data_IF_469397953357
#
_entry.id   IF_469397953357
#
_cell.length_a   1.000
_cell.length_b   1.000
_cell.length_c   1.000
_cell.angle_alpha   90.00
_cell.angle_beta   90.00
_cell.angle_gamma   90.00
#
_symmetry.space_group_name_H-M   'P 1'
#
loop_
_entity.id
_entity.type
_entity.pdbx_description
1 polymer ?
#
# COMPACT_ATOMS: atom_id res chain seq x y z
N UNK A 1 -9.83 -9.47 -26.34
CA UNK A 1 -10.37 -8.31 -27.25
C UNK A 1 -10.16 -7.15 -27.45
N UNK A 2 -10.06 -6.30 -28.71
CA UNK A 2 -9.37 -5.26 -28.90
C UNK A 2 -9.86 -4.31 -27.65
N UNK A 3 -11.14 -4.31 -27.36
CA UNK A 3 -11.68 -3.57 -26.39
C UNK A 3 -11.28 -3.88 -25.08
N UNK A 4 -10.57 -4.97 -24.56
CA UNK A 4 -9.98 -5.39 -23.19
C UNK A 4 -8.87 -4.49 -23.46
N UNK A 5 -7.97 -4.42 -24.42
CA UNK A 5 -6.68 -4.48 -24.97
C UNK A 5 -6.54 -2.61 -24.88
N UNK A 6 -7.70 -1.87 -25.02
CA UNK A 6 -7.90 -0.58 -24.70
C UNK A 6 -7.91 0.14 -23.91
N UNK A 7 -8.76 -0.74 -23.21
CA UNK A 7 -9.15 -0.42 -21.33
C UNK A 7 -7.71 -0.94 -20.58
N UNK A 8 -6.71 -1.92 -20.91
CA UNK A 8 -5.60 -2.51 -20.11
C UNK A 8 -4.19 -1.60 -20.76
N UNK A 9 -4.46 -0.71 -21.77
CA UNK A 9 -3.78 0.53 -21.98
C UNK A 9 -4.10 1.99 -21.25
N UNK A 10 -5.24 2.00 -21.32
CA UNK A 10 -5.94 2.90 -20.56
C UNK A 10 -5.24 3.27 -19.20
N UNK A 11 -6.01 1.80 -18.07
CA UNK A 11 -5.38 2.20 -16.58
C UNK A 11 -3.70 1.78 -16.99
N UNK A 12 -3.42 1.58 -17.75
CA UNK A 12 -1.86 1.40 -17.60
C UNK A 12 -1.28 3.30 -17.70
N UNK A 13 -1.85 3.66 -18.48
CA UNK A 13 -1.74 5.16 -18.78
C UNK A 13 -2.18 6.27 -17.42
N UNK A 14 -3.44 5.52 -17.04
CA UNK A 14 -3.86 6.24 -15.73
C UNK A 14 -3.30 5.91 -14.48
N UNK A 15 -2.30 5.14 -14.62
CA UNK A 15 -1.31 4.39 -13.55
C UNK A 15 -0.21 5.49 -13.59
N UNK A 16 0.43 5.98 -14.81
CA UNK A 16 1.70 6.33 -14.87
C UNK A 16 1.00 7.96 -15.02
N UNK A 17 -0.20 8.40 -15.02
CA UNK A 17 -0.36 9.49 -14.64
C UNK A 17 -0.78 9.81 -13.01
N UNK A 18 -0.99 8.74 -12.50
CA UNK A 18 -1.39 8.90 -11.03
C UNK A 18 0.33 8.63 -10.32
N UNK A 19 1.15 8.40 -10.73
CA UNK A 19 2.63 8.37 -10.18
C UNK A 19 3.10 9.48 -10.51
N UNK A 20 2.78 10.00 -11.62
CA UNK A 20 3.56 11.33 -11.78
C UNK A 20 2.73 12.35 -11.06
N UNK A 21 1.48 12.77 -10.57
CA UNK A 21 1.17 13.47 -10.23
C UNK A 21 1.23 13.40 -8.27
N UNK A 22 1.55 12.08 -7.88
CA UNK A 22 2.11 11.94 -6.81
C UNK A 22 3.14 12.42 -6.57
N UNK A 23 4.14 11.97 -7.75
CA UNK A 23 5.71 12.88 -6.90
C UNK A 23 5.80 14.37 -7.19
N UNK A 24 4.75 15.35 -7.98
CA UNK A 24 4.22 15.99 -8.59
C UNK A 24 3.96 17.02 -7.12
N UNK A 25 2.64 16.35 -6.65
CA UNK A 25 2.32 17.14 -5.17
C UNK A 25 3.52 16.91 -4.21
N UNK A 26 3.78 15.79 -4.16
CA UNK A 26 4.70 15.78 -2.95
C UNK A 26 6.33 16.05 -3.38
N UNK A 27 6.50 16.59 -4.00
CA UNK A 27 7.72 17.53 -4.41
C UNK A 27 7.45 18.84 -4.17
N UNK A 28 8.61 19.21 -2.90
CA UNK A 28 8.43 20.24 -2.40
C UNK A 28 9.88 21.14 -2.64
N UNK A 29 10.91 20.87 -3.65
CA UNK A 29 12.13 21.49 -3.94
C UNK A 29 12.23 22.53 -4.35
N UNK A 30 12.24 23.29 -3.60
CA UNK A 30 12.49 25.25 -4.39
C UNK A 30 11.17 25.54 -3.28
N UNK A 31 10.84 24.99 -2.69
CA UNK A 31 8.93 25.86 -1.77
C UNK A 31 9.68 25.91 -0.21
N UNK A 32 9.18 26.90 0.23
CA UNK A 32 9.29 27.43 1.49
C UNK A 32 8.50 26.21 2.47
N UNK A 33 9.09 25.11 2.64
CA UNK A 33 8.88 23.95 3.62
C UNK A 33 9.67 23.34 4.57
N UNK A 34 9.85 23.01 5.76
CA UNK A 34 10.75 22.67 6.55
C UNK A 34 10.54 21.11 6.26
N UNK A 35 11.79 20.42 5.91
CA UNK A 35 12.52 19.22 5.68
C UNK A 35 12.96 18.86 6.98
N UNK A 36 12.47 17.69 7.38
CA UNK A 36 13.43 16.75 8.90
C UNK A 36 13.78 15.59 8.43
N UNK A 37 14.20 14.51 8.83
CA UNK A 37 14.37 13.23 9.45
C UNK A 37 13.07 12.68 9.71
N UNK A 38 13.23 11.11 9.21
CA UNK A 38 11.67 10.43 9.71
C UNK A 38 12.43 10.23 11.08
N UNK A 39 13.21 10.33 11.48
CA UNK A 39 13.91 9.78 12.40
C UNK A 39 13.70 11.02 14.02
N UNK A 40 13.69 12.47 13.19
CA UNK A 40 13.46 12.92 14.08
C UNK A 40 12.10 13.93 14.59
N UNK A 41 11.33 13.33 13.79
CA UNK A 41 9.44 13.33 13.77
C UNK A 41 8.84 12.24 14.18
N UNK A 42 9.36 11.12 14.24
CA UNK A 42 8.92 10.17 14.75
C UNK A 42 9.65 8.95 15.05
N UNK A 43 9.31 7.65 15.54
CA UNK A 43 9.68 6.39 15.99
C UNK A 43 9.26 5.13 15.49
N UNK A 44 10.61 4.54 14.92
CA UNK A 44 10.34 2.94 14.13
C UNK A 44 10.07 1.74 15.78
N UNK A 45 9.48 1.22 15.85
CA UNK A 45 9.36 -0.14 16.24
C UNK A 45 9.12 -1.27 15.57
N UNK A 46 10.04 -1.98 15.59
CA UNK A 46 9.87 -3.17 14.62
C UNK A 46 9.38 -4.09 15.07
N UNK A 47 8.45 -5.05 14.51
CA UNK A 47 7.68 -6.00 14.71
C UNK A 47 8.04 -7.44 15.33
N UNK A 48 7.42 -8.05 15.56
CA UNK A 48 8.24 -9.53 16.20
C UNK A 48 7.60 -10.76 15.44
N UNK A 49 7.94 -11.85 15.28
CA UNK A 49 7.69 -12.71 14.23
C UNK A 49 6.36 -13.66 14.16
N UNK A 50 5.86 -14.13 13.69
CA UNK A 50 4.80 -15.03 13.69
C UNK A 50 4.92 -15.15 12.53
N UNK A 51 4.25 -16.80 12.27
CA UNK A 51 4.21 -17.53 10.81
C UNK A 51 2.53 -17.46 10.44
N UNK A 52 2.45 -17.81 8.92
CA UNK A 52 1.27 -17.83 8.10
C UNK A 52 0.40 -19.03 8.89
N UNK A 53 1.09 -19.98 9.60
CA UNK A 53 0.41 -21.16 10.17
C UNK A 53 -0.25 -20.56 11.36
N UNK A 54 -0.27 -19.24 12.22
CA UNK A 54 -0.70 -18.73 13.64
C UNK A 54 -2.10 -17.96 12.95
N UNK A 55 -2.04 -17.72 11.82
CA UNK A 55 -3.42 -16.91 10.96
C UNK A 55 -4.55 -17.71 11.72
N UNK A 56 -5.60 -16.88 12.36
CA UNK A 56 -6.43 -17.65 12.44
C UNK A 56 -7.83 -16.88 11.75
N UNK A 57 -9.16 -17.43 11.51
CA UNK A 57 -10.18 -16.93 11.20
C UNK A 57 -10.91 -15.44 12.09
N UNK A 58 -10.70 -15.49 13.24
CA UNK A 58 -11.16 -14.38 14.30
C UNK A 58 -10.06 -14.16 15.48
N UNK A 59 -9.57 -13.16 16.38
CA UNK A 59 -8.76 -13.08 16.99
C UNK A 59 -8.64 -11.20 17.51
N UNK A 60 -7.22 -11.26 17.33
CA UNK A 60 -6.70 -10.36 17.36
C UNK A 60 -6.32 -9.48 16.11
N UNK A 61 -6.54 -8.80 15.77
CA UNK A 61 -6.46 -7.90 13.98
C UNK A 61 -4.64 -7.59 14.37
N UNK A 62 -3.86 -8.89 12.86
CA UNK A 62 -2.27 -8.57 12.64
C UNK A 62 -2.72 -8.26 10.86
N UNK A 63 -1.37 -7.79 10.85
CA UNK A 63 -0.95 -7.10 9.37
C UNK A 63 0.54 -8.48 9.43
N UNK A 64 0.32 -9.20 8.49
CA UNK A 64 1.61 -10.41 7.89
C UNK A 64 2.05 -9.16 6.50
N UNK A 65 3.47 -9.26 6.63
CA UNK A 65 4.44 -8.75 5.42
C UNK A 65 3.75 -9.11 4.39
N UNK A 66 3.39 -10.10 4.09
CA UNK A 66 2.82 -10.56 2.09
C UNK A 66 1.36 -9.86 2.17
N UNK A 67 0.74 -9.42 3.01
CA UNK A 67 -0.58 -8.55 3.19
C UNK A 67 -0.14 -6.79 2.58
N UNK A 68 1.05 -6.76 2.75
CA UNK A 68 1.26 -5.56 2.21
C UNK A 68 1.33 -5.25 0.96
N UNK A 69 2.03 -6.34 0.05
CA UNK A 69 2.28 -6.18 -1.26
C UNK A 69 0.88 -6.41 -2.08
N UNK A 70 -0.18 -7.37 -1.59
CA UNK A 70 -1.27 -8.31 -2.22
C UNK A 70 -2.84 -7.90 -1.54
N UNK A 71 -2.55 -7.07 -0.41
CA UNK A 71 -4.18 -6.83 0.03
C UNK A 71 -3.95 -4.99 0.08
N UNK A 72 -3.05 -4.82 0.78
CA UNK A 72 -3.17 -2.90 1.22
C UNK A 72 -2.69 -2.44 0.33
N UNK A 73 -2.70 -0.86 0.06
CA UNK A 73 -2.52 -0.03 -0.50
C UNK A 73 -1.99 1.16 0.43
N UNK A 74 -2.55 2.34 0.42
CA UNK A 74 -1.52 3.27 0.86
C UNK A 74 -2.44 3.57 2.29
N UNK A 75 -3.51 2.71 2.64
CA UNK A 75 -4.01 3.02 4.00
C UNK A 75 -5.06 1.54 4.06
N UNK A 76 -5.35 1.19 5.40
CA UNK A 76 -6.12 0.32 5.94
C UNK A 76 -7.08 0.55 7.60
N UNK A 77 -8.04 0.39 7.00
CA UNK A 77 -9.08 0.50 8.16
C UNK A 77 -9.72 -0.98 8.94
N UNK A 78 -9.11 -1.94 8.34
CA UNK A 78 -9.67 -3.09 8.93
C UNK A 78 -8.48 -4.26 8.70
N UNK A 79 -8.12 -5.36 9.49
CA UNK A 79 -6.85 -6.06 9.22
C UNK A 79 -7.98 -7.34 8.19
N UNK A 80 -7.16 -7.47 7.50
CA UNK A 80 -7.46 -9.19 6.69
C UNK A 80 -7.00 -10.08 7.56
N UNK A 81 -6.37 -10.35 8.49
CA UNK A 81 -6.07 -11.78 9.07
C UNK A 81 -5.93 -11.29 10.43
N UNK A 82 -5.81 -12.64 11.40
CA UNK A 82 -6.32 -12.41 12.80
C UNK A 82 -5.08 -13.72 13.23
N UNK A 83 -4.90 -12.98 14.98
CA UNK A 83 -3.94 -13.78 15.41
C UNK A 83 -4.97 -14.42 17.36
N UNK A 84 -4.76 -15.36 17.50
CA UNK A 84 -4.65 -16.05 19.01
C UNK A 84 -4.55 -14.83 20.17
N UNK A 85 -5.33 -14.68 20.98
CA UNK A 85 -5.15 -13.51 21.76
C UNK A 85 -3.22 -13.50 23.00
N UNK A 86 -3.07 -15.11 23.25
CA UNK A 86 -2.43 -15.52 23.50
C UNK A 86 -1.08 -15.28 23.08
N UNK A 87 -1.02 -15.56 21.95
CA UNK A 87 0.22 -15.29 20.62
C UNK A 87 0.20 -13.92 20.59
N UNK A 88 -1.06 -12.61 20.41
CA UNK A 88 -0.90 -11.53 19.78
C UNK A 88 -0.49 -10.88 21.44
N UNK A 89 -0.53 -11.21 22.62
CA UNK A 89 -0.21 -10.33 23.89
C UNK A 89 1.59 -10.23 23.88
N UNK A 90 2.06 -10.81 23.12
CA UNK A 90 3.35 -11.57 23.06
C UNK A 90 4.73 -10.46 22.17
N UNK A 91 3.57 -9.90 20.89
CA UNK A 91 4.04 -9.56 20.37
C UNK A 91 4.16 -7.64 19.91
N UNK A 92 4.56 -7.10 19.03
CA UNK A 92 4.33 -5.94 19.28
C UNK A 92 3.00 -5.47 17.68
N UNK A 93 2.66 -3.92 18.32
CA UNK A 93 1.44 -3.96 17.45
C UNK A 93 1.93 -2.10 16.59
N UNK A 94 1.37 -2.07 15.77
CA UNK A 94 0.76 -0.68 15.64
C UNK A 94 -0.06 0.25 16.14
N UNK A 95 -0.29 1.50 16.36
CA UNK A 95 -1.67 2.24 16.91
C UNK A 95 -2.66 2.54 15.74
N UNK A 96 -3.63 3.17 16.29
CA UNK A 96 -4.22 3.86 14.88
C UNK A 96 -3.46 5.62 14.42
N UNK A 97 -3.14 5.83 13.66
CA UNK A 97 -2.39 6.83 13.16
C UNK A 97 -1.09 6.66 12.57
N UNK A 98 -0.63 5.14 12.85
CA UNK A 98 0.99 4.80 12.52
C UNK A 98 0.79 4.51 11.49
N UNK A 99 1.79 4.30 10.69
CA UNK A 99 2.80 3.88 9.24
C UNK A 99 3.09 2.36 9.64
N UNK A 100 2.71 1.50 9.09
CA UNK A 100 3.16 -0.21 8.74
C UNK A 100 4.11 -0.04 7.62
N UNK A 101 5.57 0.05 8.00
CA UNK A 101 6.41 0.15 6.56
C UNK A 101 7.12 -1.23 6.47
N UNK A 102 7.09 -1.61 5.39
CA UNK A 102 7.79 -2.89 5.11
C UNK A 102 9.42 -2.44 5.40
N UNK A 103 9.64 -3.97 5.93
CA UNK A 103 11.47 -3.62 5.99
C UNK A 103 12.29 -4.57 5.50
N UNK A 104 11.67 -5.53 5.45
CA UNK A 104 11.99 -7.13 4.82
C UNK A 104 11.23 -7.28 3.55
N UNK A 105 11.83 -8.00 2.17
CA UNK A 105 10.79 -8.75 0.85
C UNK A 105 12.24 -9.02 0.03
N UNK A 106 11.30 -10.05 -0.89
CA UNK A 106 12.01 -10.48 -1.92
C UNK A 106 12.19 -9.36 -2.50
N UNK A 107 11.47 -8.40 -3.09
CA UNK A 107 11.90 -7.40 -4.24
C UNK A 107 13.01 -5.81 -3.58
N UNK A 108 12.97 -5.33 -4.16
CA UNK A 108 14.01 -4.57 -3.24
C UNK A 108 12.76 -2.83 -3.21
N UNK A 109 11.90 -3.26 -4.88
CA UNK A 109 10.81 -2.07 -4.81
C UNK A 109 9.80 -1.76 -3.66
N UNK A 110 9.91 -3.39 -2.80
CA UNK A 110 8.61 -3.57 -1.41
C UNK A 110 9.05 -2.44 -0.32
N UNK A 111 10.25 -2.83 -0.74
CA UNK A 111 11.32 -2.20 0.45
C UNK A 111 10.67 -0.46 1.04
N UNK A 112 10.51 0.16 2.57
CA UNK A 112 10.25 1.21 2.47
C UNK A 112 8.31 1.44 2.09
N UNK A 113 7.88 1.05 1.58
CA UNK A 113 6.42 0.71 1.20
C UNK A 113 5.59 1.18 2.62
N UNK A 114 4.79 1.64 2.77
CA UNK A 114 4.32 2.04 4.27
C UNK A 114 2.65 2.00 3.77
N UNK A 115 1.88 1.71 4.28
CA UNK A 115 0.39 1.56 4.92
C UNK A 115 0.10 2.49 5.92
N UNK A 116 -1.09 3.55 5.86
CA UNK A 116 -1.44 3.99 6.87
C UNK A 116 -2.58 3.61 7.59
N UNK A 117 -2.19 2.79 8.90
CA UNK A 117 -3.37 2.19 9.83
C UNK A 117 -4.33 3.27 10.33
N UNK A 118 -5.58 3.23 10.06
CA UNK A 118 -6.88 3.76 10.50
C UNK A 118 -7.94 3.24 11.08
N UNK A 119 -7.47 1.91 11.54
CA UNK A 119 -8.23 0.98 12.15
C UNK A 119 -8.42 1.77 13.34
N UNK A 120 -9.73 1.29 14.52
CA UNK A 120 -10.15 2.05 15.62
C UNK A 120 -9.51 0.86 17.17
N UNK A 121 -8.61 0.52 16.50
CA UNK A 121 -8.07 -0.42 17.58
C UNK A 121 -6.38 -1.03 16.79
N UNK A 122 -5.42 -1.48 17.78
CA UNK A 122 -4.20 -1.92 17.55
C UNK A 122 -4.36 -3.08 16.85
N UNK A 123 -3.05 -2.94 15.79
CA UNK A 123 -2.88 -4.07 15.23
C UNK A 123 -1.56 -5.07 15.31
N UNK A 124 -1.18 -6.19 15.20
CA UNK A 124 -0.42 -6.52 15.78
C UNK A 124 1.02 -6.81 14.46
N UNK A 125 2.27 -6.56 14.51
CA UNK A 125 2.56 -6.60 13.25
C UNK A 125 3.78 -7.72 12.84
N UNK A 126 4.67 -8.07 11.64
CA UNK A 126 5.29 -8.82 11.53
C UNK A 126 6.72 -8.22 11.41
N UNK A 127 7.66 -8.95 12.03
CA UNK A 127 8.97 -8.78 12.37
C UNK A 127 9.62 -7.96 10.72
N UNK A 128 8.84 -8.40 9.37
CA UNK A 128 9.66 -8.02 8.45
C UNK A 128 9.14 -6.50 8.35
N UNK A 129 8.41 -5.68 9.33
CA UNK A 129 7.52 -4.69 9.37
C UNK A 129 7.89 -3.75 10.44
N UNK A 130 8.20 -2.08 10.46
CA UNK A 130 7.80 -1.54 11.42
C UNK A 130 6.58 -0.55 11.37
N UNK A 131 6.34 -0.32 12.60
CA UNK A 131 5.40 0.49 13.14
C UNK A 131 5.90 2.06 13.47
N UNK A 132 5.54 2.68 12.61
CA UNK A 132 6.41 4.38 12.39
C UNK A 132 5.40 5.25 13.19
N UNK A 133 5.08 5.59 14.12
CA UNK A 133 4.78 6.58 14.53
C UNK A 133 4.95 7.47 14.87
N UNK A 134 4.13 8.82 14.51
CA UNK A 134 4.75 10.07 13.73
C UNK A 134 3.11 11.12 14.02
N UNK A 135 3.47 12.58 14.19
CA UNK A 135 2.14 13.10 14.31
C UNK A 135 1.51 13.92 12.63
N UNK A 136 1.92 13.89 11.86
CA UNK A 136 1.56 13.86 10.51
C UNK A 136 0.48 13.68 10.17
N UNK A 137 -0.29 13.49 9.07
CA UNK A 137 -1.22 12.93 8.35
C UNK A 137 -0.64 12.12 7.87
N UNK A 138 -1.38 10.33 8.07
CA UNK A 138 -0.69 9.11 8.33
C UNK A 138 -0.71 8.58 6.79
N UNK A 139 -1.69 8.86 6.07
CA UNK A 139 -1.86 9.09 4.59
C UNK A 139 -0.97 9.92 3.55
N UNK A 140 -0.98 11.11 4.17
CA UNK A 140 0.27 12.04 3.52
C UNK A 140 1.67 10.79 3.39
N UNK A 141 2.26 10.89 4.85
CA UNK A 141 3.48 10.11 4.77
C UNK A 141 3.60 8.79 4.00
N UNK A 142 2.60 7.96 4.13
CA UNK A 142 1.89 6.42 3.22
C UNK A 142 2.41 7.22 1.59
N UNK A 143 2.09 7.80 0.95
CA UNK A 143 1.97 8.51 0.14
C UNK A 143 3.17 9.05 -0.32
N UNK A 144 3.50 9.66 0.65
CA UNK A 144 5.16 10.14 0.03
C UNK A 144 6.41 8.96 0.43
N UNK A 145 6.05 7.86 0.98
CA UNK A 145 6.63 6.78 1.10
C UNK A 145 6.86 5.95 -0.55
N UNK A 146 5.89 6.35 -0.98
CA UNK A 146 5.88 5.92 -1.96
C UNK A 146 6.39 6.68 -3.31
N UNK A 147 7.36 8.12 -3.22
CA UNK A 147 7.51 8.72 -4.34
C UNK A 147 9.03 8.21 -4.97
N UNK A 148 9.46 8.62 -5.68
CA UNK A 148 10.81 8.34 -6.24
C UNK A 148 12.06 9.15 -5.41
N UNK A 149 11.67 10.28 -4.78
CA UNK A 149 12.03 11.07 -4.02
C UNK A 149 12.71 10.28 -3.12
N UNK A 150 11.95 9.86 -2.04
CA UNK A 150 11.95 8.90 -0.90
C UNK A 150 12.74 7.28 -1.27
N UNK A 151 12.29 7.09 -2.72
CA UNK A 151 13.17 5.77 -2.78
C UNK A 151 14.51 6.06 -3.23
N UNK A 152 14.77 7.06 -3.87
CA UNK A 152 15.93 7.38 -3.59
C UNK A 152 16.97 7.52 -2.51
N UNK A 153 16.27 8.55 -1.59
CA UNK A 153 17.04 8.21 -0.21
C UNK A 153 17.48 7.00 0.64
N UNK A 154 16.41 6.12 0.37
CA UNK A 154 16.95 4.93 1.15
C UNK A 154 17.55 3.91 0.60
N UNK A 155 17.56 4.14 -0.48
CA UNK A 155 18.26 2.92 -1.98
C UNK A 155 19.68 2.33 -1.56
N UNK A 156 20.77 3.26 -0.79
CA UNK A 156 22.15 2.95 -0.44
C UNK A 156 21.84 2.51 1.16
N UNK A 157 20.94 1.97 1.48
CA UNK A 157 20.56 1.94 2.74
C UNK A 157 19.75 0.29 2.80
N UNK A 158 19.21 -0.30 1.25
CA UNK A 158 18.57 -1.23 1.48
C UNK A 158 20.28 -2.22 0.90
N UNK A 159 20.23 -3.41 1.97
CA UNK A 159 20.95 -4.58 1.74
C UNK A 159 20.61 -5.63 0.72
N UNK A 160 20.78 -5.56 -0.13
CA UNK A 160 20.23 -6.51 -0.62
C UNK A 160 21.06 -7.98 -0.80
N UNK A 161 20.46 -9.08 -1.39
CA UNK A 161 20.55 -10.54 -1.20
C UNK A 161 19.09 -11.47 -1.26
N UNK A 162 19.21 -12.66 -1.28
CA UNK A 162 18.15 -13.75 -1.17
C UNK A 162 17.11 -12.31 -0.22
N UNK A 163 17.20 -12.21 0.33
CA UNK A 163 15.89 -11.15 1.43
C UNK A 163 16.46 -9.66 1.36
N UNK A 164 16.19 -8.73 0.63
CA UNK A 164 16.34 -7.54 0.99
C UNK A 164 15.82 -6.69 1.80
N UNK A 165 16.86 -5.79 2.44
CA UNK A 165 16.27 -5.59 3.98
C UNK A 165 16.14 -3.65 4.27
N UNK A 166 16.30 -3.23 5.05
CA UNK A 166 16.39 -2.14 5.53
C UNK A 166 16.01 -1.97 7.19
N UNK A 167 16.96 -1.38 7.73
CA UNK A 167 16.86 -1.11 9.15
C UNK A 167 16.28 -0.08 9.90
N UNK A 168 16.04 0.54 10.93
CA UNK A 168 15.79 1.53 11.30
C UNK A 168 16.29 2.99 11.26
N UNK A 169 17.96 2.25 11.02
CA UNK A 169 18.73 3.88 11.01
C UNK A 169 19.14 4.79 9.69
N UNK A 170 18.34 3.54 8.80
CA UNK A 170 18.69 3.18 7.25
C UNK A 170 17.36 4.31 6.76
N UNK A 171 16.10 3.99 7.70
CA UNK A 171 15.02 4.51 7.20
C UNK A 171 15.38 6.30 8.24
N UNK A 172 15.36 6.20 9.24
CA UNK A 172 15.40 7.31 10.39
C UNK A 172 16.17 8.50 9.52
N UNK A 173 17.16 8.74 8.26
CA UNK A 173 17.92 8.98 8.15
C UNK A 173 17.09 10.04 6.66
N UNK A 174 16.14 9.19 6.13
CA UNK A 174 15.10 9.75 5.02
C UNK A 174 14.29 11.38 4.99
N UNK A 175 14.48 12.31 4.35
CA UNK A 175 13.81 13.10 4.79
C UNK A 175 12.52 13.18 4.11
N UNK A 176 11.73 14.26 4.73
CA UNK A 176 10.19 14.20 4.44
C UNK A 176 9.59 16.01 4.92
N UNK A 177 9.18 16.25 4.15
CA UNK A 177 8.38 17.67 3.76
C UNK A 177 7.48 17.53 4.67
N UNK A 178 7.97 18.87 5.55
CA UNK A 178 6.23 19.12 6.30
C UNK A 178 5.51 20.28 5.92
N UNK A 179 4.52 20.21 4.96
CA UNK A 179 3.80 21.05 4.93
C UNK A 179 3.07 21.25 6.05
N UNK A 180 1.76 22.23 6.32
CA UNK A 180 0.95 22.79 7.23
C UNK A 180 -0.11 21.34 7.35
N UNK A 181 -0.32 21.24 8.25
CA UNK A 181 -1.77 19.86 8.30
C UNK A 181 -2.53 20.32 6.90
N UNK A 182 -3.08 21.27 7.12
CA UNK A 182 -4.18 21.60 6.22
C UNK A 182 -3.84 21.54 4.49
N UNK A 183 -2.29 21.37 4.25
CA UNK A 183 -2.10 21.28 2.87
C UNK A 183 -1.52 19.76 2.67
N UNK A 184 -1.20 18.59 3.93
CA UNK A 184 -1.42 17.38 4.15
C UNK A 184 -2.53 16.70 3.53
N UNK A 185 -3.74 17.60 4.34
CA UNK A 185 -5.11 17.05 4.11
C UNK A 185 -5.66 17.09 1.86
N UNK A 186 -5.43 18.47 1.90
CA UNK A 186 -5.45 18.77 0.57
C UNK A 186 -4.58 17.92 -0.26
N UNK A 187 -3.66 17.46 0.02
CA UNK A 187 -2.59 16.74 -0.94
C UNK A 187 -3.37 15.15 -0.85
N UNK A 188 -3.79 14.64 0.17
CA UNK A 188 -4.17 13.64 0.63
C UNK A 188 -5.76 13.11 0.11
N UNK A 189 -6.50 14.36 0.01
CA UNK A 189 -7.81 14.45 -0.82
C UNK A 189 -7.49 14.60 -2.04
N UNK A 190 -6.91 14.88 -2.94
CA UNK A 190 -5.84 14.53 -4.30
C UNK A 190 -5.99 13.25 -4.52
N UNK A 191 -5.41 12.87 -3.81
CA UNK A 191 -4.19 11.98 -3.85
C UNK A 191 -5.59 10.89 -3.76
N UNK A 192 -5.91 10.52 -2.87
CA UNK A 192 -7.07 9.77 -2.78
C UNK A 192 -8.15 9.13 -3.32
N UNK A 193 -8.41 10.42 -4.31
CA UNK A 193 -9.04 10.43 -5.83
C UNK A 193 -8.88 9.95 -6.69
N UNK A 194 -7.42 10.27 -7.07
CA UNK A 194 -6.98 9.18 -7.99
C UNK A 194 -6.25 8.24 -7.88
N UNK A 195 -6.41 7.52 -6.57
CA UNK A 195 -6.42 6.14 -6.25
C UNK A 195 -7.27 5.14 -6.56
N UNK A 196 -8.33 5.71 -6.19
CA UNK A 196 -9.93 5.43 -6.16
C UNK A 196 -9.81 5.08 -7.90
N UNK A 197 -9.62 6.11 -8.46
CA UNK A 197 -10.02 6.21 -10.00
C UNK A 197 -9.26 4.72 -10.73
N UNK A 198 -7.78 4.78 -10.32
CA UNK A 198 -6.60 3.65 -10.96
C UNK A 198 -6.60 2.19 -10.11
N UNK A 199 -7.24 2.13 -8.96
CA UNK A 199 -6.85 0.89 -8.16
C UNK A 199 -8.27 0.65 -7.21
N UNK A 200 -9.58 1.12 -7.21
CA UNK A 200 -10.59 0.14 -6.44
C UNK A 200 -11.06 -0.26 -7.48
N UNK A 201 -11.42 -1.62 -7.25
CA UNK A 201 -11.81 -2.86 -8.12
C UNK A 201 -13.32 -2.52 -7.72
N UNK A 202 -13.91 -1.23 -7.66
CA UNK A 202 -15.55 -1.60 -7.25
C UNK A 202 -16.01 -0.42 -8.00
N UNK A 203 -15.05 0.75 -8.28
CA UNK A 203 -15.88 2.08 -8.82
C UNK A 203 -14.81 2.50 -9.64
N UNK A 204 -13.70 1.91 -9.95
CA UNK A 204 -12.45 2.35 -10.83
C UNK A 204 -12.74 1.88 -11.98
N UNK A 205 -11.41 2.38 -13.42
CA UNK A 205 -11.26 1.48 -14.35
C UNK A 205 -11.18 -0.28 -13.92
N UNK A 206 -10.21 -0.49 -12.71
CA UNK A 206 -10.66 -2.15 -12.80
C UNK A 206 -11.90 -2.37 -12.79
N UNK A 207 -12.73 -2.08 -12.12
CA UNK A 207 -14.90 -2.37 -12.44
C UNK A 207 -15.14 -2.18 -13.84
N UNK A 208 -14.61 -1.47 -14.33
CA UNK A 208 -14.99 -1.36 -15.86
C UNK A 208 -14.56 -2.59 -16.82
N UNK A 209 -13.13 -2.38 -16.39
CA UNK A 209 -12.47 -3.70 -17.05
C UNK A 209 -13.06 -5.32 -16.49
N UNK A 210 -12.96 -5.59 -15.40
CA UNK A 210 -13.94 -6.65 -14.59
C UNK A 210 -15.43 -6.62 -15.40
N UNK A 211 -16.55 -5.81 -15.45
CA UNK A 211 -17.40 -5.55 -15.90
C UNK A 211 -17.92 -5.50 -17.22
N UNK A 212 -16.76 -5.32 -18.25
CA UNK A 212 -16.71 -5.75 -19.23
C UNK A 212 -16.27 -6.81 -19.95
N UNK A 213 -14.95 -7.53 -19.37
CA UNK A 213 -14.52 -9.30 -19.59
C UNK A 213 -16.05 -10.40 -19.30
N UNK A 214 -16.86 -9.98 -18.32
CA UNK A 214 -17.66 -10.95 -17.59
C UNK A 214 -19.13 -11.01 -19.17
N UNK A 215 -19.21 -9.60 -19.85
CA UNK A 215 -20.10 -9.13 -20.48
C UNK A 215 -19.62 -9.81 -21.71
N UNK A 216 -18.53 -9.99 -22.28
CA UNK A 216 -18.00 -10.43 -23.38
C UNK A 216 -18.09 -11.88 -23.05
N UNK A 217 -17.92 -12.72 -21.64
CA UNK A 217 -17.53 -14.14 -21.85
C UNK A 217 -19.31 -13.98 -21.85
N UNK A 218 -20.23 -13.46 -21.08
CA UNK A 218 -21.69 -14.08 -21.01
C UNK A 218 -22.23 -14.26 -22.82
N UNK A 219 -21.59 -12.62 -23.13
CA UNK A 219 -21.81 -13.22 -24.88
C UNK A 219 -21.45 -14.14 -25.76
N UNK A 220 -20.43 -14.24 -25.76
CA UNK A 220 -19.69 -15.52 -26.27
C UNK A 220 -20.20 -16.41 -26.06
N UNK A 221 -20.24 -17.30 -24.74
CA UNK A 221 -21.20 -18.24 -24.45
C UNK A 221 -22.28 -18.37 -24.78
N UNK A 222 -22.78 -17.68 -24.71
CA UNK A 222 -24.35 -17.68 -25.91
C UNK A 222 -24.15 -17.73 -27.47
N UNK A 223 -23.37 -16.98 -28.12
CA UNK A 223 -22.69 -16.97 -29.19
C UNK A 223 -22.33 -18.64 -29.88
N UNK A 224 -21.72 -19.11 -29.08
CA UNK A 224 -21.21 -20.54 -29.20
C UNK A 224 -21.76 -21.79 -28.97
N UNK A 225 -22.63 -21.62 -27.72
CA UNK A 225 -23.89 -22.45 -27.29
C UNK A 225 -25.03 -22.90 -28.81
N UNK A 226 -24.42 -23.65 -29.80
CA UNK A 226 -25.30 -24.11 -31.03
C UNK A 226 -25.84 -25.76 -30.83
N UNK A 227 -26.97 -25.76 -30.18
CA UNK A 227 -27.85 -27.06 -30.20
C UNK A 227 -27.06 -27.57 -31.11
N UNK A 228 -27.02 -28.92 -31.02
CA UNK A 228 -26.89 -30.38 -32.26
C UNK A 228 -27.76 -30.30 -32.61
N UNK A 229 -27.59 -29.96 -34.42
CA UNK A 229 -29.03 -30.40 -34.75
C UNK A 229 -28.86 -32.16 -34.63
N UNK A 230 -29.75 -32.67 -33.99
CA UNK A 230 -29.94 -34.06 -34.40
C UNK A 230 -30.48 -34.46 -35.67
N UNK A 231 -29.57 -34.73 -36.16
CA UNK A 231 -29.92 -35.43 -37.65
C UNK A 231 -30.50 -36.90 -37.31
N UNK A 232 -31.61 -36.75 -37.59
CA UNK A 232 -32.71 -37.95 -37.58
C UNK A 232 -32.58 -38.95 -38.70
#
# INVERSE_FOLDING_TARGET
TQLEAELEAELEARRAQYNYYRNQLLNFEGKEVEWKMLGEIGEFIRGKRFVKNDIVSEGVPCIHYGELYTHYKIWAKEAKSYLNPDLAAKLRVAHPGDVVIVSAGETIEDIGNGVAWLGDSDVVIHDACFAYSHKMNPKYVSYYLQTNLFRSQIKSSISSGKISSINSPGLSKAKIPIPPIEEQERIVGVLDKFDALVNDISVGLPAEIEARSKQYEYYRGKLLDFKRLNNG
#
